data_IF_149138639328
#
_entry.id   IF_149138639328
#
_cell.length_a   1.000
_cell.length_b   1.000
_cell.length_c   1.000
_cell.angle_alpha   90.00
_cell.angle_beta   90.00
_cell.angle_gamma   90.00
#
_symmetry.space_group_name_H-M   'P 1'
#
loop_
_entity.id
_entity.type
_entity.pdbx_description
1 polymer ?
#
# COMPACT_ATOMS: atom_id res chain seq x y z
N UNK A 1 14.98 4.56 8.46
CA UNK A 1 14.62 6.07 8.05
C UNK A 1 14.80 7.20 8.64
N UNK A 2 16.20 7.44 9.57
CA UNK A 2 16.46 8.71 10.13
C UNK A 2 15.84 10.14 9.67
N UNK A 3 15.90 9.95 8.56
CA UNK A 3 15.53 11.30 7.38
C UNK A 3 14.59 11.58 7.16
N UNK A 4 13.72 10.51 7.53
CA UNK A 4 12.17 11.14 7.33
C UNK A 4 11.51 11.10 8.60
N UNK A 5 12.01 10.80 9.87
CA UNK A 5 11.14 10.46 10.77
C UNK A 5 10.98 11.97 11.31
N UNK A 6 11.70 12.96 11.09
CA UNK A 6 11.16 13.94 11.72
C UNK A 6 10.90 15.42 11.18
N UNK A 7 10.40 14.71 9.65
CA UNK A 7 9.71 15.76 8.47
C UNK A 7 8.41 16.08 8.16
N UNK A 8 8.08 16.57 8.60
CA UNK A 8 6.03 16.60 8.64
C UNK A 8 6.05 16.36 7.05
N UNK A 9 5.29 15.65 6.86
CA UNK A 9 4.22 15.77 5.36
C UNK A 9 4.24 16.50 4.75
N UNK A 10 4.46 16.65 3.11
CA UNK A 10 4.70 18.22 2.57
C UNK A 10 5.08 17.49 0.79
N UNK A 11 4.27 18.07 -0.07
CA UNK A 11 4.67 18.21 -1.38
C UNK A 11 6.09 18.62 -1.60
N UNK A 12 6.39 19.52 -0.48
CA UNK A 12 7.58 20.54 -1.27
C UNK A 12 9.02 19.19 -0.53
N UNK A 13 8.83 18.13 -0.09
CA UNK A 13 9.60 16.61 -0.37
C UNK A 13 9.67 15.34 -1.28
N UNK A 14 8.94 15.87 -2.25
CA UNK A 14 8.64 15.20 -3.46
C UNK A 14 10.46 15.56 -3.82
N UNK A 15 10.79 14.67 -5.30
CA UNK A 15 11.51 15.13 -6.14
C UNK A 15 11.37 14.23 -7.00
N UNK A 16 11.15 15.30 -8.62
CA UNK A 16 10.83 14.52 -9.82
C UNK A 16 11.81 13.54 -10.65
N UNK A 17 11.88 12.89 -10.97
CA UNK A 17 13.10 12.19 -12.02
C UNK A 17 12.50 12.73 -13.36
N UNK A 18 13.56 13.46 -13.88
CA UNK A 18 14.27 14.28 -15.29
C UNK A 18 15.22 13.64 -15.93
N UNK A 19 14.88 13.07 -17.15
CA UNK A 19 15.69 12.70 -18.02
C UNK A 19 16.63 13.50 -18.56
N UNK A 20 17.92 12.87 -18.29
CA UNK A 20 19.13 14.35 -18.90
C UNK A 20 19.72 15.48 -17.71
N UNK A 21 18.51 15.41 -16.70
CA UNK A 21 18.82 16.38 -15.57
C UNK A 21 19.01 15.86 -14.04
N UNK A 22 18.23 14.68 -14.16
CA UNK A 22 18.03 13.80 -12.91
C UNK A 22 17.28 14.04 -12.15
N UNK A 23 17.29 13.99 -10.64
CA UNK A 23 16.58 14.43 -9.64
C UNK A 23 16.38 15.54 -9.12
N UNK A 24 15.23 16.48 -9.59
CA UNK A 24 14.67 17.79 -9.58
C UNK A 24 14.17 17.93 -7.57
N UNK A 25 14.13 18.92 -7.12
CA UNK A 25 13.26 19.05 -6.13
C UNK A 25 12.36 19.55 -6.53
N UNK A 26 11.04 19.50 -5.80
CA UNK A 26 9.34 20.11 -5.49
C UNK A 26 9.55 21.79 -5.49
N UNK A 27 10.27 22.06 -4.63
CA UNK A 27 10.47 23.92 -4.31
C UNK A 27 11.54 23.86 -5.18
N UNK A 28 11.15 25.73 -5.08
CA UNK A 28 11.78 26.26 -6.38
C UNK A 28 13.48 26.90 -4.86
N UNK A 29 14.26 26.38 -6.13
CA UNK A 29 16.11 27.06 -4.83
C UNK A 29 15.50 28.50 -5.32
N UNK A 30 15.54 29.16 -4.26
CA UNK A 30 15.85 30.68 -3.49
C UNK A 30 17.07 30.89 -4.13
N UNK A 31 17.03 32.47 -5.15
CA UNK A 31 18.73 32.98 -5.43
C UNK A 31 19.15 33.30 -4.32
N UNK A 32 20.39 32.54 -4.66
CA UNK A 32 21.92 32.64 -3.65
C UNK A 32 22.96 33.82 -3.73
N UNK A 33 22.19 34.87 -4.85
CA UNK A 33 22.65 36.39 -4.62
C UNK A 33 21.67 37.03 -5.27
N UNK A 34 21.64 38.54 -4.69
CA UNK A 34 20.78 39.76 -4.96
C UNK A 34 20.97 39.71 -6.52
N UNK A 35 19.58 39.46 -7.23
CA UNK A 35 19.58 39.56 -9.04
C UNK A 35 19.61 38.47 -9.57
N UNK A 36 20.06 36.93 -9.05
CA UNK A 36 19.87 36.07 -9.29
C UNK A 36 18.10 35.30 -9.75
N UNK A 37 18.33 34.90 -10.94
CA UNK A 37 16.96 34.36 -10.82
C UNK A 37 16.74 32.66 -10.17
N UNK A 38 15.42 32.72 -9.41
CA UNK A 38 15.57 31.39 -8.76
C UNK A 38 16.11 30.21 -9.96
N UNK A 39 15.82 28.83 -9.44
CA UNK A 39 16.30 27.52 -9.97
C UNK A 39 14.93 27.16 -9.97
N UNK A 40 14.16 26.82 -11.26
CA UNK A 40 12.79 26.06 -11.41
C UNK A 40 12.58 25.16 -10.64
N UNK A 41 11.90 24.58 -9.47
CA UNK A 41 11.52 23.55 -9.09
C UNK A 41 10.75 22.72 -9.76
N UNK A 42 10.28 21.43 -9.82
CA UNK A 42 9.36 20.35 -10.10
C UNK A 42 7.61 20.21 -9.77
N UNK A 43 8.08 21.02 -8.96
CA UNK A 43 6.18 21.37 -8.72
C UNK A 43 4.80 21.19 -9.63
N UNK A 44 5.15 22.49 -10.44
CA UNK A 44 4.82 22.35 -11.92
C UNK A 44 4.09 21.22 -12.50
N UNK A 45 5.25 19.94 -12.43
CA UNK A 45 5.52 19.02 -13.30
C UNK A 45 4.74 17.74 -12.59
N UNK A 46 5.31 17.65 -11.11
CA UNK A 46 4.49 17.06 -10.33
C UNK A 46 2.99 16.95 -10.35
N UNK A 47 3.07 18.24 -9.82
CA UNK A 47 0.94 18.74 -9.99
C UNK A 47 0.50 18.23 -11.50
N UNK A 48 0.67 18.30 -12.68
CA UNK A 48 0.99 18.12 -13.80
C UNK A 48 0.09 16.72 -13.78
N UNK A 49 1.77 15.56 -14.12
CA UNK A 49 1.48 14.44 -13.98
C UNK A 49 0.40 13.38 -12.53
N UNK A 50 0.36 14.02 -11.39
CA UNK A 50 -0.98 14.09 -10.34
C UNK A 50 -2.15 14.36 -10.97
N UNK A 51 -2.55 15.74 -11.67
CA UNK A 51 -3.85 15.82 -12.23
C UNK A 51 -4.26 15.43 -13.28
N UNK A 52 -3.26 15.01 -14.26
CA UNK A 52 -3.68 13.74 -15.10
C UNK A 52 -3.73 12.05 -15.00
N UNK A 53 -3.44 11.69 -13.87
CA UNK A 53 -3.76 10.29 -12.98
C UNK A 53 -5.18 10.82 -12.86
N UNK A 54 -5.26 11.85 -12.45
CA UNK A 54 -7.00 12.12 -11.58
C UNK A 54 -8.46 12.04 -12.30
N UNK A 55 -7.35 12.88 -13.95
CA UNK A 55 -8.43 13.09 -14.77
C UNK A 55 -8.77 11.76 -16.00
N UNK A 56 -7.88 10.55 -15.45
CA UNK A 56 -8.24 9.44 -16.08
C UNK A 56 -9.25 8.51 -16.17
N UNK A 57 -9.80 8.01 -17.68
CA UNK A 57 -10.75 7.74 -16.82
C UNK A 57 -11.11 6.61 -16.16
N UNK A 58 -9.80 5.57 -16.22
CA UNK A 58 -9.28 4.52 -15.06
C UNK A 58 -8.35 4.70 -14.35
N UNK A 59 -8.77 4.90 -12.64
CA UNK A 59 -7.59 4.84 -12.00
C UNK A 59 -7.61 3.58 -11.31
N UNK A 60 -5.85 3.52 -10.90
CA UNK A 60 -6.02 2.34 -10.56
C UNK A 60 -4.86 2.45 -9.59
N UNK A 61 -4.86 2.40 -8.22
CA UNK A 61 -3.73 2.81 -7.24
C UNK A 61 -2.84 1.56 -6.50
N UNK A 62 -1.72 1.41 -6.42
CA UNK A 62 -1.33 -0.02 -5.87
C UNK A 62 -0.26 1.09 -4.86
N UNK A 63 -0.67 0.44 -3.51
CA UNK A 63 0.21 0.80 -2.08
C UNK A 63 0.58 -0.05 -1.51
N UNK A 64 2.02 -0.17 -1.08
CA UNK A 64 2.65 -0.94 -0.41
C UNK A 64 3.01 -1.01 0.78
N UNK A 65 4.02 -1.59 1.65
CA UNK A 65 4.25 -1.41 3.15
C UNK A 65 4.91 0.29 3.98
N UNK A 66 5.08 0.77 2.51
CA UNK A 66 5.57 2.25 2.58
C UNK A 66 4.05 3.45 2.68
N UNK A 67 2.68 2.65 2.48
CA UNK A 67 1.89 3.32 3.35
C UNK A 67 1.57 2.99 4.54
N UNK A 68 1.52 1.54 5.24
CA UNK A 68 1.50 1.73 6.53
C UNK A 68 2.37 2.70 7.04
N UNK A 69 3.98 2.71 6.95
CA UNK A 69 4.32 3.32 7.53
C UNK A 69 3.75 5.20 7.79
N UNK A 70 3.65 5.57 6.92
CA UNK A 70 2.20 6.72 7.19
C UNK A 70 1.62 6.68 8.33
N UNK A 71 1.45 5.75 8.71
CA UNK A 71 -0.01 5.43 10.33
C UNK A 71 1.23 5.94 11.38
N UNK A 72 0.92 6.40 12.03
CA UNK A 72 0.94 7.40 13.48
C UNK A 72 0.05 6.88 14.44
N UNK A 73 1.14 6.14 15.50
CA UNK A 73 0.06 5.90 16.52
C UNK A 73 1.00 6.44 17.89
N UNK A 74 -0.07 6.89 18.93
CA UNK A 74 0.48 7.07 19.70
C UNK A 74 1.75 6.24 21.05
N UNK A 75 2.49 6.81 21.80
CA UNK A 75 3.94 6.20 21.89
C UNK A 75 3.72 4.91 22.55
N UNK A 76 2.52 4.40 23.78
CA UNK A 76 2.43 3.11 24.14
C UNK A 76 2.37 2.08 22.86
N UNK A 77 1.79 2.65 21.82
CA UNK A 77 1.02 1.19 21.02
C UNK A 77 2.33 1.21 19.78
N UNK A 78 1.80 -0.33 19.63
CA UNK A 78 2.67 -0.82 17.88
C UNK A 78 2.46 0.36 16.59
N UNK A 79 3.52 0.33 16.56
CA UNK A 79 3.80 1.25 15.10
C UNK A 79 3.73 0.04 14.21
N UNK A 80 3.97 0.54 12.70
CA UNK A 80 3.96 -0.08 11.43
C UNK A 80 5.29 -0.73 11.26
N UNK A 81 5.12 -2.16 11.34
CA UNK A 81 6.66 -3.05 10.82
C UNK A 81 6.87 -3.05 9.96
N UNK A 82 8.60 -3.10 9.61
CA UNK A 82 9.22 -3.12 8.81
C UNK A 82 9.68 -4.90 8.43
N UNK A 83 10.29 -5.67 7.66
CA UNK A 83 10.68 -7.28 7.75
C UNK A 83 11.22 -6.99 8.76
N UNK A 84 12.45 -6.63 9.50
CA UNK A 84 13.64 -6.54 10.64
C UNK A 84 12.63 -6.08 11.88
N UNK A 85 11.92 -5.33 11.95
CA UNK A 85 11.10 -5.66 12.98
C UNK A 85 9.95 -6.83 13.53
N UNK A 86 9.60 -7.35 12.56
CA UNK A 86 8.89 -8.98 12.08
C UNK A 86 9.63 -9.69 12.40
N UNK A 87 10.99 -9.69 12.69
CA UNK A 87 11.83 -10.81 12.96
C UNK A 87 12.20 -10.66 14.10
N UNK A 88 12.75 -9.59 14.16
CA UNK A 88 13.09 -9.53 16.52
C UNK A 88 11.22 -9.54 17.48
N UNK A 89 10.11 -9.27 16.75
CA UNK A 89 9.07 -9.59 16.96
C UNK A 89 8.76 -11.30 17.12
N UNK A 90 9.09 -12.19 15.91
CA UNK A 90 9.23 -13.30 15.93
C UNK A 90 10.21 -13.89 17.23
N UNK A 91 11.42 -13.70 17.13
CA UNK A 91 12.37 -13.87 18.20
C UNK A 91 12.11 -14.13 19.54
N UNK A 92 11.04 -12.35 19.80
CA UNK A 92 10.68 -12.34 21.40
C UNK A 92 9.80 -12.99 21.29
N UNK A 93 8.60 -13.86 20.98
CA UNK A 93 7.44 -14.68 21.01
C UNK A 93 7.82 -15.92 21.12
N UNK A 94 8.68 -16.54 20.32
CA UNK A 94 9.21 -18.04 20.40
C UNK A 94 10.38 -18.12 21.68
N UNK A 95 11.07 -16.95 21.96
CA UNK A 95 12.03 -17.27 22.86
C UNK A 95 13.35 -17.04 22.07
N UNK A 96 14.05 -16.31 22.28
CA UNK A 96 15.88 -16.08 21.77
C UNK A 96 16.58 -17.73 21.45
N UNK A 97 16.35 -18.42 22.77
CA UNK A 97 16.84 -19.92 22.63
C UNK A 97 16.99 -20.93 21.45
N UNK A 98 15.61 -20.90 21.37
CA UNK A 98 14.34 -21.39 20.42
C UNK A 98 14.22 -21.29 18.89
N UNK A 99 14.45 -19.52 19.29
CA UNK A 99 14.51 -18.80 17.20
C UNK A 99 15.87 -19.42 16.98
N UNK A 100 17.47 -18.73 18.05
CA UNK A 100 18.63 -19.00 17.53
C UNK A 100 18.62 -21.09 16.90
N UNK A 101 18.37 -21.76 17.87
CA UNK A 101 18.32 -23.01 17.44
C UNK A 101 17.37 -23.34 15.88
N UNK A 102 16.45 -23.16 15.47
CA UNK A 102 16.15 -22.93 14.66
C UNK A 102 16.72 -22.25 13.27
N UNK A 103 17.42 -20.93 13.92
CA UNK A 103 18.54 -20.57 12.44
C UNK A 103 19.69 -21.37 12.66
N UNK A 104 20.05 -21.59 13.59
CA UNK A 104 21.00 -22.69 13.30
C UNK A 104 20.97 -24.15 12.32
N UNK A 105 19.77 -24.99 12.89
CA UNK A 105 19.12 -25.89 11.74
C UNK A 105 19.47 -25.53 10.34
N UNK A 106 19.07 -24.33 10.03
CA UNK A 106 18.88 -24.13 8.66
C UNK A 106 20.40 -23.45 7.99
N UNK A 107 21.09 -23.12 8.89
CA UNK A 107 22.52 -22.32 8.85
C UNK A 107 22.26 -20.63 8.97
N UNK A 108 22.95 -20.04 9.50
CA UNK A 108 22.57 -18.64 9.72
C UNK A 108 23.02 -17.83 8.61
N UNK A 109 24.15 -18.25 7.55
CA UNK A 109 24.38 -17.84 6.30
C UNK A 109 23.30 -18.12 4.97
N UNK A 110 22.40 -19.02 5.37
CA UNK A 110 21.54 -19.22 4.30
C UNK A 110 20.51 -18.35 4.84
N UNK A 111 20.11 -18.28 5.96
CA UNK A 111 18.72 -17.47 6.75
C UNK A 111 19.39 -15.64 6.34
N UNK A 112 19.93 -15.25 6.66
CA UNK A 112 20.75 -14.34 6.64
C UNK A 112 19.92 -13.10 6.96
N UNK A 113 19.24 -13.18 8.50
CA UNK A 113 18.32 -12.45 9.04
C UNK A 113 17.24 -12.03 8.51
N UNK A 114 16.67 -12.82 7.47
CA UNK A 114 15.66 -12.49 6.87
C UNK A 114 14.20 -13.50 7.39
N UNK A 115 13.95 -12.94 7.98
CA UNK A 115 11.94 -13.71 8.06
C UNK A 115 11.39 -14.48 7.23
N UNK A 116 11.77 -14.04 5.91
CA UNK A 116 11.07 -14.85 4.92
C UNK A 116 11.73 -16.39 4.33
N UNK A 117 12.95 -15.92 4.68
CA UNK A 117 13.67 -16.95 3.71
C UNK A 117 13.75 -18.17 5.32
N UNK A 118 13.68 -17.80 5.90
CA UNK A 118 13.20 -18.73 7.06
C UNK A 118 12.16 -19.33 7.47
N UNK A 119 11.05 -18.48 7.45
CA UNK A 119 9.66 -19.19 6.75
C UNK A 119 9.60 -20.12 5.76
N UNK A 120 10.40 -19.79 4.52
CA UNK A 120 10.76 -20.43 3.98
C UNK A 120 11.29 -21.75 3.62
N UNK A 121 12.07 -21.97 4.20
CA UNK A 121 12.82 -22.96 4.96
C UNK A 121 12.37 -23.90 5.79
N UNK A 122 12.01 -23.93 6.95
CA UNK A 122 11.09 -24.03 7.76
C UNK A 122 9.70 -24.80 7.06
N UNK A 123 8.83 -24.08 6.41
CA UNK A 123 7.98 -24.90 5.37
C UNK A 123 8.48 -25.69 4.53
N UNK A 124 9.30 -26.09 3.76
CA UNK A 124 10.00 -27.05 2.92
C UNK A 124 10.41 -27.87 3.70
N UNK A 125 10.96 -27.78 4.55
CA UNK A 125 11.30 -29.04 5.81
C UNK A 125 10.32 -29.55 6.25
N UNK A 126 9.02 -28.86 6.89
CA UNK A 126 7.90 -29.52 7.10
C UNK A 126 7.42 -30.39 5.55
N UNK A 127 7.29 -29.87 4.83
CA UNK A 127 6.86 -31.08 3.31
C UNK A 127 7.56 -31.52 3.15
N UNK A 128 8.61 -31.58 2.69
CA UNK A 128 9.74 -32.75 2.95
C UNK A 128 9.58 -33.94 3.82
N UNK A 129 9.47 -33.52 5.05
CA UNK A 129 9.59 -34.52 6.59
C UNK A 129 8.04 -34.58 6.80
N UNK A 130 6.99 -34.62 5.91
CA UNK A 130 5.60 -34.92 6.43
C UNK A 130 5.52 -36.57 6.84
N UNK A 131 6.15 -37.19 6.53
CA UNK A 131 5.84 -38.59 6.84
C UNK A 131 6.83 -38.96 8.37
N UNK A 132 7.58 -37.69 9.23
CA UNK A 132 7.80 -37.84 10.67
C UNK A 132 7.54 -37.50 11.21
N UNK A 133 5.98 -37.11 11.45
CA UNK A 133 5.62 -36.72 12.35
C UNK A 133 5.42 -37.58 13.86
N UNK A 134 5.92 -36.62 14.68
CA UNK A 134 6.50 -37.45 15.79
C UNK A 134 7.91 -37.25 15.88
N UNK A 135 8.63 -36.86 15.16
CA UNK A 135 9.87 -36.21 15.62
C UNK A 135 10.15 -35.00 16.28
N UNK A 136 10.68 -35.08 17.21
CA UNK A 136 10.88 -34.03 17.91
C UNK A 136 11.72 -32.92 16.85
N UNK A 137 12.61 -32.86 15.90
CA UNK A 137 12.68 -31.84 15.12
C UNK A 137 11.92 -31.37 14.60
N UNK A 138 10.51 -32.19 14.04
CA UNK A 138 9.53 -31.79 12.89
C UNK A 138 8.80 -31.21 13.91
N UNK A 139 8.31 -31.39 15.01
CA UNK A 139 7.40 -30.86 16.19
C UNK A 139 7.63 -29.26 16.48
N UNK A 140 9.11 -29.21 16.77
CA UNK A 140 9.41 -27.76 16.97
C UNK A 140 9.21 -27.04 15.89
N UNK A 141 9.57 -27.56 14.90
CA UNK A 141 9.73 -26.54 13.76
C UNK A 141 8.55 -26.46 13.09
N UNK A 142 7.46 -27.16 13.52
CA UNK A 142 6.15 -27.07 13.04
C UNK A 142 5.22 -25.98 14.31
N UNK A 143 5.98 -26.26 15.53
CA UNK A 143 5.75 -25.31 16.76
C UNK A 143 5.95 -23.70 16.67
N UNK A 144 7.43 -23.99 15.94
CA UNK A 144 8.30 -22.55 15.69
C UNK A 144 7.28 -21.44 14.35
N UNK A 145 6.90 -22.39 13.46
CA UNK A 145 6.42 -21.62 12.28
C UNK A 145 4.96 -20.83 12.93
N UNK A 146 4.28 -21.80 13.80
CA UNK A 146 2.60 -21.61 14.70
C UNK A 146 3.05 -20.24 15.07
N UNK A 147 3.58 -20.20 15.88
CA UNK A 147 4.16 -19.29 16.97
C UNK A 147 4.50 -18.09 15.91
N UNK A 148 5.13 -18.23 15.27
CA UNK A 148 5.48 -17.06 14.49
C UNK A 148 4.69 -15.85 13.74
N UNK A 149 3.73 -17.11 12.90
CA UNK A 149 2.62 -16.61 12.44
C UNK A 149 1.60 -16.27 13.19
N UNK A 150 1.44 -16.83 14.42
CA UNK A 150 0.70 -15.89 15.24
C UNK A 150 1.34 -14.25 15.60
N UNK A 151 2.84 -14.53 15.92
CA UNK A 151 3.45 -13.34 16.48
C UNK A 151 3.71 -12.36 14.88
N UNK A 152 3.30 -12.86 13.76
CA UNK A 152 3.56 -11.88 12.88
C UNK A 152 1.98 -10.96 13.03
N UNK A 153 0.72 -12.18 13.16
CA UNK A 153 -0.78 -11.40 12.92
C UNK A 153 -0.30 -10.21 14.10
N UNK A 154 -0.32 -10.59 15.03
CA UNK A 154 -0.20 -9.29 16.31
C UNK A 154 0.52 -8.24 15.79
N UNK A 155 1.59 -8.44 15.62
CA UNK A 155 2.77 -7.73 14.87
C UNK A 155 2.23 -6.79 14.17
N UNK A 156 1.38 -7.21 12.87
CA UNK A 156 0.74 -5.94 11.88
C UNK A 156 -0.60 -5.69 12.29
N UNK A 157 -1.30 -6.18 13.71
CA UNK A 157 -2.45 -5.51 13.82
C UNK A 157 -2.27 -4.25 15.08
N UNK A 158 -1.87 -3.33 14.33
CA UNK A 158 -1.33 -1.87 15.28
C UNK A 158 -2.57 -1.07 14.66
N UNK A 159 -3.60 -0.98 13.87
CA UNK A 159 -4.47 -0.40 13.36
C UNK A 159 -5.55 -0.05 14.44
N UNK A 160 -6.32 1.02 15.04
CA UNK A 160 -7.30 1.48 15.68
C UNK A 160 -7.95 2.35 16.14
N UNK A 161 -8.55 3.01 16.41
CA UNK A 161 -9.51 4.39 16.38
C UNK A 161 -8.43 5.83 16.82
N UNK A 162 -7.41 5.33 17.32
CA UNK A 162 -6.60 6.69 18.00
C UNK A 162 -5.48 6.94 16.92
N UNK A 163 -5.34 5.59 16.23
CA UNK A 163 -3.90 5.68 14.88
C UNK A 163 -4.54 7.37 14.11
N UNK A 164 -3.33 7.81 13.61
CA UNK A 164 -3.89 8.74 12.48
C UNK A 164 -3.13 8.21 11.05
N UNK A 165 -4.34 8.46 10.84
CA UNK A 165 -4.51 8.06 8.97
C UNK A 165 -4.81 8.69 8.22
N UNK A 166 -4.60 10.57 8.72
CA UNK A 166 -4.26 11.47 7.59
C UNK A 166 -4.21 11.36 6.38
N UNK A 167 -2.94 10.23 5.56
CA UNK A 167 -2.64 10.84 4.78
C UNK A 167 -3.53 9.51 3.81
N UNK A 168 -3.63 8.62 4.53
CA UNK A 168 -4.86 7.54 3.92
C UNK A 168 -6.07 7.92 3.74
N UNK A 169 -7.15 9.15 4.39
CA UNK A 169 -7.67 9.67 3.90
C UNK A 169 -8.01 10.60 3.50
N UNK A 170 -7.07 10.98 2.91
CA UNK A 170 -6.29 12.29 2.32
C UNK A 170 -6.60 11.84 0.91
N UNK A 171 -5.92 10.59 0.46
CA UNK A 171 -5.38 9.80 -0.70
C UNK A 171 -6.94 8.97 -0.83
N UNK A 172 -7.89 8.20 -0.49
CA UNK A 172 -9.05 8.43 -0.44
C UNK A 172 -10.26 9.16 -0.60
N UNK A 173 -10.42 10.31 0.04
CA UNK A 173 -10.98 11.83 -0.42
C UNK A 173 -11.04 12.06 -2.11
N UNK A 174 -9.56 12.23 -2.51
CA UNK A 174 -8.58 12.43 -3.29
C UNK A 174 -9.30 11.42 -4.47
N UNK A 175 -8.95 10.53 -3.84
CA UNK A 175 -9.51 9.70 -5.20
C UNK A 175 -11.10 9.27 -5.38
N UNK A 176 -11.88 8.98 -4.98
CA UNK A 176 -13.10 8.98 -5.22
C UNK A 176 -14.17 9.67 -4.90
N UNK A 177 -13.48 11.09 -4.90
CA UNK A 177 -14.28 12.53 -5.67
C UNK A 177 -14.96 12.69 -6.89
N UNK A 178 -14.46 11.52 -7.49
CA UNK A 178 -14.26 11.76 -9.71
C UNK A 178 -15.80 11.66 -9.50
N UNK A 179 -16.03 11.87 -10.58
CA UNK A 179 -17.33 11.96 -11.46
C UNK A 179 -18.26 11.07 -11.32
N UNK A 180 -19.31 10.80 -10.93
CA UNK A 180 -19.93 9.20 -10.72
C UNK A 180 -20.28 8.81 -12.06
N UNK A 181 -20.17 9.29 -13.05
CA UNK A 181 -19.97 9.06 -14.78
C UNK A 181 -18.76 8.20 -15.16
N UNK A 182 -17.70 8.32 -14.14
CA UNK A 182 -16.35 7.89 -14.53
C UNK A 182 -16.61 6.05 -13.91
N UNK A 183 -16.19 5.00 -14.19
CA UNK A 183 -15.85 4.21 -13.43
C UNK A 183 -14.86 4.42 -12.08
N UNK A 184 -15.56 3.70 -10.83
CA UNK A 184 -14.79 3.97 -9.74
C UNK A 184 -13.73 3.50 -9.42
N UNK A 185 -12.66 4.26 -8.54
CA UNK A 185 -11.10 4.35 -8.75
C UNK A 185 -11.05 3.20 -8.10
N UNK A 186 -10.12 2.10 -8.64
CA UNK A 186 -9.85 0.59 -7.64
C UNK A 186 -8.13 0.83 -7.02
N UNK A 187 -8.25 0.64 -5.68
CA UNK A 187 -7.49 0.96 -4.70
C UNK A 187 -6.77 -0.86 -4.54
N UNK A 188 -5.48 -0.87 -5.11
CA UNK A 188 -5.16 -2.21 -4.69
C UNK A 188 -3.83 -1.77 -3.47
N UNK A 189 -3.79 -2.80 -2.93
CA UNK A 189 -2.82 -2.30 -1.66
C UNK A 189 -2.15 -4.20 -1.11
N UNK A 190 -0.94 -4.61 -0.75
CA UNK A 190 -0.17 -5.44 -0.17
C UNK A 190 -0.28 -5.64 1.26
N UNK A 191 -0.62 -4.50 1.93
CA UNK A 191 -0.89 -4.66 3.18
C UNK A 191 -1.97 -5.67 3.56
N UNK A 192 -1.52 -6.34 4.76
CA UNK A 192 -2.72 -6.60 5.67
C UNK A 192 -3.01 -6.14 6.87
N UNK A 193 -2.54 -4.87 7.19
CA UNK A 193 -3.12 -4.01 7.88
C UNK A 193 -4.31 -3.31 7.50
N UNK A 194 -5.13 -2.49 8.60
CA UNK A 194 -6.57 -1.87 7.90
C UNK A 194 -6.67 -0.45 8.06
N UNK A 195 -5.35 -0.04 7.58
CA UNK A 195 -5.57 1.76 7.46
C UNK A 195 -6.18 2.35 6.76
N UNK A 196 -6.56 1.49 5.58
CA UNK A 196 -7.53 2.03 4.62
C UNK A 196 -9.18 1.69 5.16
N UNK A 197 -9.57 0.65 5.66
CA UNK A 197 -10.54 0.11 6.17
C UNK A 197 -10.78 1.15 7.27
N UNK A 198 -10.29 1.42 8.17
CA UNK A 198 -10.59 2.48 9.25
C UNK A 198 -10.61 4.02 8.92
N UNK A 199 -9.36 4.38 7.71
CA UNK A 199 -9.75 5.57 7.54
C UNK A 199 -11.20 5.69 6.55
N UNK A 200 -11.36 5.06 5.63
CA UNK A 200 -12.23 5.03 5.25
C UNK A 200 -14.10 4.91 5.82
N UNK A 201 -14.12 4.10 6.92
CA UNK A 201 -14.99 4.19 8.22
C UNK A 201 -15.11 5.63 8.75
N UNK A 202 -14.05 5.93 8.84
CA UNK A 202 -13.71 7.82 9.60
C UNK A 202 -14.45 8.87 9.17
N UNK A 203 -13.79 8.36 7.35
CA UNK A 203 -14.32 9.66 6.28
C UNK A 203 -15.58 8.72 5.59
N UNK A 204 -16.65 8.34 6.12
CA UNK A 204 -17.74 7.49 5.49
C UNK A 204 -17.48 7.62 4.10
N UNK A 205 -16.30 6.42 3.53
CA UNK A 205 -16.55 5.82 2.38
C UNK A 205 -17.07 4.59 2.26
N UNK A 206 -17.15 4.37 1.38
CA UNK A 206 -17.95 2.65 1.56
C UNK A 206 -16.79 2.04 0.28
N UNK A 207 -16.48 0.72 0.76
CA UNK A 207 -15.65 -0.39 -0.14
C UNK A 207 -16.22 -1.27 -0.38
N UNK A 208 -15.91 -1.45 -2.11
CA UNK A 208 -16.68 -2.45 -2.87
C UNK A 208 -15.61 -3.80 -2.91
N UNK A 209 -15.33 -4.36 -1.91
CA UNK A 209 -14.22 -5.42 -1.71
C UNK A 209 -14.59 -7.04 -1.72
N UNK A 210 -15.42 -7.12 -2.14
CA UNK A 210 -15.52 -9.04 -2.33
C UNK A 210 -16.36 -8.98 -1.22
N UNK A 211 -16.39 -8.75 -0.18
CA UNK A 211 -17.34 -9.07 0.87
C UNK A 211 -18.94 -8.24 0.44
N UNK A 212 -19.85 -9.43 1.20
CA UNK A 212 -21.50 -9.21 1.09
C UNK A 212 -21.69 -8.54 2.20
N UNK A 213 -23.03 -7.77 2.13
CA UNK A 213 -23.41 -6.52 3.07
C UNK A 213 -24.45 -7.42 4.14
N UNK A 214 -24.31 -8.77 4.81
CA UNK A 214 -24.96 -9.66 5.87
C UNK A 214 -24.18 -8.87 7.33
N UNK A 215 -25.04 -10.01 8.33
CA UNK A 215 -24.15 -9.98 9.30
C UNK A 215 -23.05 -10.08 9.24
N UNK A 216 -23.12 -11.70 9.06
CA UNK A 216 -21.68 -12.07 8.67
C UNK A 216 -20.91 -12.00 7.35
N UNK A 217 -20.03 -11.05 7.29
CA UNK A 217 -19.63 -10.75 5.86
C UNK A 217 -19.00 -12.09 5.18
N UNK A 218 -19.68 -12.43 4.34
CA UNK A 218 -18.86 -13.79 3.38
C UNK A 218 -18.29 -12.92 2.00
N UNK A 219 -16.97 -13.63 1.80
CA UNK A 219 -16.53 -13.33 0.75
C UNK A 219 -16.96 -14.13 -0.71
N UNK A 220 -17.31 -13.18 -1.49
CA UNK A 220 -17.50 -13.76 -3.24
C UNK A 220 -16.86 -13.02 -4.25
N UNK A 221 -16.82 -13.45 -5.28
CA UNK A 221 -16.05 -12.70 -6.30
C UNK A 221 -17.04 -11.85 -6.78
N UNK A 222 -18.59 -11.91 -7.05
CA UNK A 222 -19.87 -11.22 -7.41
C UNK A 222 -20.09 -9.83 -7.02
N UNK A 223 -20.02 -9.93 -5.60
CA UNK A 223 -20.12 -8.74 -4.76
C UNK A 223 -19.09 -7.37 -5.39
N UNK A 224 -17.72 -8.08 -6.48
CA UNK A 224 -17.43 -6.81 -7.09
C UNK A 224 -18.00 -6.53 -8.30
N UNK A 225 -18.71 -6.99 -8.55
CA UNK A 225 -19.72 -6.67 -9.75
C UNK A 225 -20.97 -5.78 -9.62
N UNK A 226 -21.25 -5.56 -7.85
CA UNK A 226 -21.87 -4.78 -7.52
C UNK A 226 -21.74 -2.79 -6.88
N UNK A 227 -22.77 -2.15 -6.84
CA UNK A 227 -22.31 -1.12 -6.80
C UNK A 227 -23.28 -0.75 -5.81
N UNK A 228 -23.66 0.14 -5.14
CA UNK A 228 -23.95 0.95 -4.15
C UNK A 228 -24.90 2.17 -5.24
N UNK A 229 -26.57 2.48 -4.95
CA UNK A 229 -26.98 3.11 -5.63
C UNK A 229 -28.14 3.79 -4.86
N UNK A 230 -28.31 5.42 -4.97
CA UNK A 230 -29.92 5.93 -4.37
C UNK A 230 -30.56 5.66 -5.68
N UNK A 231 -31.74 5.04 -5.16
CA UNK A 231 -33.62 5.22 -5.57
C UNK A 231 -33.94 5.97 -4.83
N UNK A 232 -34.54 7.23 -6.00
CA UNK A 232 -35.98 7.75 -5.91
C UNK A 232 -37.17 7.51 -6.08
N UNK A 233 -37.96 7.80 -5.81
CA UNK A 233 -39.08 7.61 -5.96
C UNK A 233 -39.79 8.18 -7.48
N UNK A 234 -40.16 7.67 -8.45
CA UNK A 234 -40.07 8.78 -9.48
C UNK A 234 -38.97 9.19 -10.30
N UNK A 235 -37.95 8.31 -9.83
CA UNK A 235 -37.09 8.55 -11.15
C UNK A 235 -36.96 6.96 -11.36
N UNK A 236 -36.38 7.32 -13.09
CA UNK A 236 -36.41 5.36 -13.73
C UNK A 236 -35.06 5.08 -13.10
N UNK A 237 -33.76 6.01 -13.57
CA UNK A 237 -32.49 5.37 -13.00
C UNK A 237 -32.26 5.94 -11.90
N UNK A 238 -31.54 5.05 -11.18
CA UNK A 238 -30.59 5.32 -10.13
C UNK A 238 -29.19 6.20 -9.62
N UNK A 239 -29.02 6.80 -8.81
CA UNK A 239 -27.91 7.67 -9.37
C UNK A 239 -26.82 6.75 -7.85
N UNK A 240 -25.71 6.41 -8.96
CA UNK A 240 -24.59 6.50 -8.17
C UNK A 240 -24.26 6.78 -6.78
N UNK A 241 -24.11 5.76 -6.05
CA UNK A 241 -23.44 6.90 -4.99
C UNK A 241 -22.06 7.58 -4.23
N UNK A 242 -21.78 8.66 -4.09
CA UNK A 242 -20.48 8.66 -4.12
C UNK A 242 -19.15 8.96 -3.15
N UNK A 243 -18.07 8.95 -2.67
CA UNK A 243 -17.56 8.40 -2.18
C UNK A 243 -17.36 6.67 -1.77
N UNK A 244 -17.79 5.95 -2.87
CA UNK A 244 -17.44 4.22 -3.13
C UNK A 244 -16.36 4.50 -3.71
N UNK A 245 -15.46 3.19 -3.33
CA UNK A 245 -14.35 2.87 -3.88
C UNK A 245 -14.27 1.46 -4.02
N UNK A 246 -13.64 0.97 -5.23
CA UNK A 246 -13.30 -0.62 -5.09
C UNK A 246 -11.97 -1.03 -4.56
N UNK A 247 -12.17 -1.85 -3.48
CA UNK A 247 -10.83 -2.08 -2.93
C UNK A 247 -10.35 -3.61 -2.75
N UNK A 248 -8.80 -3.88 -2.94
CA UNK A 248 -8.53 -5.33 -3.35
C UNK A 248 -7.51 -5.34 -2.61
N UNK A 249 -7.27 -6.24 -1.59
CA UNK A 249 -5.77 -6.87 -0.70
C UNK A 249 -5.05 -8.22 -1.54
N UNK A 250 -4.24 -7.57 -1.81
CA UNK A 250 -3.58 -8.96 -3.08
C UNK A 250 -2.99 -10.17 -1.86
N UNK A 251 -2.95 -9.90 -0.87
CA UNK A 251 -2.21 -10.37 -0.19
C UNK A 251 -3.05 -11.13 0.76
N UNK A 252 -3.99 -10.84 1.02
CA UNK A 252 -5.29 -10.98 2.18
C UNK A 252 -5.01 -9.65 2.84
N UNK A 253 -5.72 -10.16 4.48
CA UNK A 253 -6.22 -9.36 5.49
C UNK A 253 -5.81 -9.96 6.89
N UNK A 254 -5.58 -9.28 7.56
CA UNK A 254 -5.72 -10.16 9.26
C UNK A 254 -7.05 -10.13 9.51
N UNK A 255 -7.87 -9.30 9.18
CA UNK A 255 -9.92 -9.50 9.57
C UNK A 255 -10.04 -10.87 8.73
N UNK A 256 -9.64 -11.70 7.76
CA UNK A 256 -9.80 -12.61 6.82
C UNK A 256 -9.83 -14.29 7.58
N UNK A 257 -10.81 -14.69 7.82
CA UNK A 257 -10.55 -16.20 8.32
C UNK A 257 -11.87 -17.00 7.28
N UNK A 258 -10.96 -17.42 7.14
CA UNK A 258 -11.51 -19.52 6.36
C UNK A 258 -12.33 -20.13 7.58
N UNK A 259 -13.57 -20.42 7.49
CA UNK A 259 -14.44 -21.18 8.03
C UNK A 259 -15.25 -22.16 7.32
N UNK A 260 -15.31 -23.59 7.25
CA UNK A 260 -15.78 -24.16 6.96
C UNK A 260 -15.68 -24.18 5.45
N UNK A 261 -14.60 -23.46 4.77
CA UNK A 261 -14.74 -23.57 2.99
C UNK A 261 -14.80 -22.07 2.47
N UNK A 262 -16.10 -21.72 3.44
CA UNK A 262 -15.75 -19.89 3.15
C UNK A 262 -14.72 -19.29 3.79
N UNK A 263 -14.94 -17.96 3.40
CA UNK A 263 -13.89 -16.68 3.68
C UNK A 263 -14.83 -15.65 4.53
N UNK A 264 -14.91 -15.63 5.57
CA UNK A 264 -15.27 -14.65 6.39
C UNK A 264 -14.84 -13.49 7.09
N UNK A 265 -14.99 -12.75 7.24
CA UNK A 265 -14.13 -10.58 7.76
C UNK A 265 -14.72 -10.80 9.28
N UNK A 266 -13.50 -11.20 9.72
CA UNK A 266 -13.67 -11.21 11.42
C UNK A 266 -12.70 -10.58 11.76
N UNK A 267 -12.44 -9.91 13.25
CA UNK A 267 -11.58 -10.02 14.06
C UNK A 267 -11.51 -11.04 14.78
N UNK A 268 -12.31 -12.02 15.17
CA UNK A 268 -12.42 -13.13 15.88
C UNK A 268 -11.79 -14.24 15.55
N UNK A 269 -10.92 -14.86 16.68
CA UNK A 269 -9.87 -16.04 16.14
C UNK A 269 -11.03 -17.71 15.97
N UNK A 270 -11.39 -17.62 15.20
CA UNK A 270 -12.05 -17.94 13.99
C UNK A 270 -11.50 -18.69 13.43
N UNK A 271 -11.53 -20.11 13.03
CA UNK A 271 -11.51 -21.11 11.93
C UNK A 271 -9.55 -20.27 11.36
N UNK A 272 -9.47 -20.86 9.92
CA UNK A 272 -7.40 -20.20 10.01
C UNK A 272 -7.77 -18.92 8.95
N UNK A 273 -6.17 -18.13 9.61
CA UNK A 273 -5.80 -16.80 8.94
C UNK A 273 -5.75 -16.84 7.08
N UNK A 274 -6.33 -15.92 6.65
CA UNK A 274 -6.88 -15.82 5.02
C UNK A 274 -5.48 -14.72 4.78
N UNK A 275 -4.41 -15.03 4.98
CA UNK A 275 -3.03 -13.75 4.58
C UNK A 275 -2.14 -14.48 4.16
N UNK A 276 -1.45 -13.97 2.85
CA UNK A 276 0.01 -14.55 2.63
C UNK A 276 1.25 -14.13 3.14
N UNK A 277 1.32 -15.06 3.92
CA UNK A 277 2.76 -14.98 4.60
C UNK A 277 3.79 -14.19 4.42
N UNK A 278 4.51 -13.17 4.73
CA UNK A 278 6.72 -12.87 4.24
C UNK A 278 7.34 -14.49 4.39
N UNK A 279 6.96 -14.88 2.87
CA UNK A 279 7.79 -16.14 2.57
C UNK A 279 8.33 -15.91 0.73
N UNK A 280 9.00 -16.93 0.06
CA UNK A 280 8.80 -17.25 -1.09
C UNK A 280 8.07 -18.18 -1.83
N UNK A 281 7.29 -19.16 -0.98
CA UNK A 281 6.46 -20.00 -1.37
C UNK A 281 4.80 -19.28 -1.32
N UNK A 282 5.11 -17.55 -1.22
CA UNK A 282 3.84 -16.78 -1.43
C UNK A 282 3.43 -16.94 -2.95
N UNK A 283 4.28 -17.16 -4.00
CA UNK A 283 4.07 -17.11 -5.17
C UNK A 283 2.24 -18.42 -5.93
N UNK A 284 3.00 -19.72 -4.66
CA UNK A 284 1.76 -20.58 -5.11
C UNK A 284 0.65 -20.12 -4.34
N UNK A 285 0.83 -19.86 -3.14
CA UNK A 285 -0.50 -19.19 -1.97
C UNK A 285 -1.39 -18.40 -3.28
N UNK A 286 -0.59 -17.45 -3.58
CA UNK A 286 -1.34 -16.40 -4.79
C UNK A 286 -2.27 -16.69 -5.92
N UNK A 287 -1.96 -18.14 -6.02
CA UNK A 287 -3.47 -18.41 -6.67
C UNK A 287 -4.51 -19.01 -6.22
N UNK A 288 -4.48 -19.69 -5.50
CA UNK A 288 -5.69 -19.74 -4.41
C UNK A 288 -6.98 -18.35 -4.06
N UNK A 289 -7.92 -18.90 -3.99
CA UNK A 289 -9.53 -18.15 -3.55
C UNK A 289 -8.70 -17.32 -2.32
N UNK A 290 -8.75 -15.99 -2.16
CA UNK A 290 -9.60 -15.26 -2.95
C UNK A 290 -8.36 -14.44 -3.80
N UNK A 291 -7.02 -14.70 -3.29
CA UNK A 291 -5.98 -13.43 -4.26
C UNK A 291 -5.92 -13.71 -5.86
N UNK A 292 -6.19 -14.62 -6.33
CA UNK A 292 -6.07 -14.97 -7.63
C UNK A 292 -7.52 -14.17 -8.41
N UNK A 293 -8.56 -13.89 -7.98
CA UNK A 293 -9.21 -13.26 -8.13
C UNK A 293 -8.88 -12.09 -8.21
N UNK A 294 -8.45 -11.26 -7.36
CA UNK A 294 -8.06 -9.84 -6.92
C UNK A 294 -6.52 -9.53 -8.16
N UNK A 295 -5.84 -10.88 -7.49
CA UNK A 295 -4.93 -10.72 -8.78
C UNK A 295 -5.18 -10.42 -10.33
N UNK A 296 -6.40 -11.45 -10.90
CA UNK A 296 -6.60 -11.06 -12.02
C UNK A 296 -7.57 -10.02 -11.86
N UNK A 297 -8.38 -9.64 -11.42
CA UNK A 297 -8.86 -7.69 -11.27
C UNK A 297 -7.85 -7.00 -11.40
N UNK A 298 -6.37 -6.84 -10.58
CA UNK A 298 -5.92 -5.92 -11.02
C UNK A 298 -4.75 -5.91 -12.47
N UNK A 299 -4.34 -7.20 -13.22
CA UNK A 299 -3.89 -7.09 -14.70
C UNK A 299 -4.81 -7.13 -15.53
N UNK A 300 -6.53 -6.83 -15.50
CA UNK A 300 -7.42 -6.72 -15.79
C UNK A 300 -7.53 -5.20 -15.86
N UNK A 301 -7.95 -4.63 -14.90
CA UNK A 301 -7.34 -2.61 -14.43
C UNK A 301 -6.87 -2.67 -15.47
N UNK A 302 -5.17 -3.03 -15.34
CA UNK A 302 -3.85 -2.04 -16.23
C UNK A 302 -4.41 -2.60 -17.63
N UNK A 303 -4.61 -3.37 -18.28
CA UNK A 303 -5.58 -3.36 -19.91
C UNK A 303 -6.42 -3.04 -20.31
N UNK A 304 -7.21 -1.85 -19.13
CA UNK A 304 -8.10 -0.99 -20.05
C UNK A 304 -7.48 0.52 -20.50
N UNK A 305 -7.94 0.78 -21.57
CA UNK A 305 -7.36 2.12 -22.62
C UNK A 305 -7.81 3.43 -20.98
N UNK A 306 -6.70 4.23 -21.71
CA UNK A 306 -7.09 5.90 -20.56
C UNK A 306 -7.08 5.34 -19.42
N UNK A 307 -6.07 3.92 -19.10
CA UNK A 307 -5.92 4.05 -17.45
C UNK A 307 -4.97 4.43 -16.86
N UNK A 308 -4.59 5.01 -15.75
CA UNK A 308 -3.53 5.93 -14.54
C UNK A 308 -3.55 4.73 -13.66
N UNK A 309 -2.04 4.35 -13.37
CA UNK A 309 -1.52 3.77 -12.66
C UNK A 309 -0.42 4.60 -11.26
N UNK A 310 -1.31 4.79 -10.04
CA UNK A 310 -0.30 5.75 -9.35
C UNK A 310 0.34 4.30 -7.99
N UNK A 311 1.38 4.28 -8.07
CA UNK A 311 2.11 3.98 -7.27
C UNK A 311 2.56 4.15 -5.96
N UNK A 312 2.62 3.53 -4.93
CA UNK A 312 3.11 4.35 -4.08
C UNK A 312 3.59 3.27 -2.72
N UNK A 313 4.69 3.39 -1.82
CA UNK A 313 5.38 3.07 -1.05
C UNK A 313 5.59 1.48 -1.25
N UNK A 314 5.86 1.18 -2.88
CA UNK A 314 5.58 -0.28 -2.93
C UNK A 314 7.15 -0.99 -3.49
N UNK A 315 8.05 -1.13 -3.09
CA UNK A 315 9.24 -1.49 -3.02
C UNK A 315 9.46 -2.14 -4.70
N UNK A 316 8.73 -2.77 -5.31
CA UNK A 316 8.63 -3.83 -6.61
C UNK A 316 9.41 -5.22 -6.22
N UNK A 317 9.74 -5.79 -4.83
CA UNK A 317 10.33 -7.01 -4.37
C UNK A 317 9.35 -8.27 -4.85
N UNK A 318 7.91 -7.81 -4.76
CA UNK A 318 6.97 -9.10 -5.56
C UNK A 318 6.68 -8.93 -6.97
N UNK A 319 7.15 -9.97 -7.63
CA UNK A 319 7.37 -10.58 -9.12
C UNK A 319 6.30 -10.77 -9.54
N UNK A 320 5.28 -11.17 -8.71
CA UNK A 320 3.86 -11.33 -9.52
C UNK A 320 2.78 -10.49 -9.65
N UNK A 321 3.57 -8.87 -9.04
CA UNK A 321 2.52 -7.64 -9.33
C UNK A 321 3.53 -7.13 -9.72
N UNK A 322 4.81 -7.09 -10.00
CA UNK A 322 5.37 -5.82 -10.62
C UNK A 322 5.91 -6.39 -12.09
N UNK A 323 5.87 -7.95 -12.47
CA UNK A 323 5.75 -8.75 -13.73
C UNK A 323 4.71 -7.61 -14.65
N UNK A 324 3.23 -7.80 -14.12
CA UNK A 324 1.90 -7.58 -14.48
C UNK A 324 2.30 -5.77 -14.91
N UNK A 325 3.18 -5.05 -14.41
CA UNK A 325 2.88 -3.75 -14.16
C UNK A 325 3.89 -3.47 -15.40
N UNK A 326 5.10 -3.89 -15.35
CA UNK A 326 5.95 -3.71 -16.58
C UNK A 326 5.38 -4.12 -17.78
N UNK A 327 4.93 -5.55 -18.31
CA UNK A 327 4.00 -5.87 -19.00
C UNK A 327 3.00 -4.64 -19.58
N UNK A 328 2.17 -4.45 -18.55
CA UNK A 328 1.44 -3.55 -18.93
C UNK A 328 2.15 -2.10 -19.55
N UNK A 329 3.12 -1.73 -19.20
CA UNK A 329 4.18 -0.45 -19.82
C UNK A 329 4.08 -0.77 -21.25
N UNK A 330 4.90 -1.92 -21.39
CA UNK A 330 5.18 -2.39 -22.77
C UNK A 330 3.36 -2.27 -23.70
N UNK A 331 2.69 -2.77 -23.34
CA UNK A 331 1.51 -3.13 -24.03
C UNK A 331 0.23 -2.14 -23.66
N UNK A 332 0.27 -1.93 -22.90
CA UNK A 332 -0.61 -0.22 -23.11
C UNK A 332 -0.32 0.41 -23.50
N UNK A 333 -0.48 1.01 -24.58
CA UNK A 333 0.28 2.64 -25.29
C UNK A 333 -0.48 3.45 -24.58
N UNK A 334 -1.86 3.45 -23.46
CA UNK A 334 -2.43 4.41 -23.07
C UNK A 334 -2.38 5.31 -21.50
N UNK A 335 -1.86 3.89 -21.30
CA UNK A 335 -1.17 3.52 -19.36
C UNK A 335 -0.34 4.59 -19.25
N UNK A 336 -0.91 5.60 -18.26
CA UNK A 336 -0.03 6.54 -17.64
C UNK A 336 0.25 6.18 -16.26
N UNK A 337 1.49 6.29 -15.97
CA UNK A 337 2.62 5.69 -14.77
C UNK A 337 2.80 6.60 -13.75
N UNK A 338 2.25 6.40 -12.46
CA UNK A 338 3.25 7.66 -11.50
C UNK A 338 3.91 6.30 -10.42
N UNK A 339 4.88 6.67 -9.97
CA UNK A 339 5.64 5.44 -9.32
C UNK A 339 5.97 6.92 -8.09
N UNK A 340 5.64 6.84 -6.73
CA UNK A 340 6.09 7.62 -6.09
C UNK A 340 6.90 7.15 -4.84
N UNK A 341 8.42 6.72 -4.77
CA UNK A 341 8.84 5.84 -3.23
C UNK A 341 9.95 6.50 -2.78
N UNK A 342 10.47 6.18 -1.53
CA UNK A 342 11.54 6.39 -1.18
C UNK A 342 12.63 5.64 -1.32
N UNK A 343 12.43 4.63 -2.27
CA UNK A 343 13.30 3.69 -2.84
C UNK A 343 14.62 4.10 -3.82
N UNK A 344 14.24 5.29 -4.50
CA UNK A 344 14.83 5.74 -5.22
C UNK A 344 16.38 6.46 -5.29
N UNK A 345 16.10 7.40 -3.99
CA UNK A 345 17.01 8.27 -3.71
C UNK A 345 17.56 7.54 -1.99
N UNK A 346 18.70 7.66 -2.20
CA UNK A 346 19.75 6.79 -0.46
C UNK A 346 19.07 8.33 0.19
N UNK A 347 19.21 8.19 1.19
CA UNK A 347 19.31 8.80 2.90
C UNK A 347 20.17 10.20 2.82
N UNK A 348 21.53 9.50 2.86
CA UNK A 348 22.76 10.07 2.52
C UNK A 348 22.64 11.14 1.21
N UNK A 349 22.02 10.94 0.31
CA UNK A 349 22.07 12.03 -0.85
C UNK A 349 20.89 12.99 -0.70
N UNK A 350 20.15 12.66 0.21
CA UNK A 350 18.82 13.45 0.44
C UNK A 350 19.26 14.44 2.00
N UNK A 351 19.61 13.64 2.82
CA UNK A 351 20.59 14.60 3.47
C UNK A 351 21.67 16.08 2.80
N UNK A 352 22.31 15.50 2.03
CA UNK A 352 22.97 16.76 1.40
C UNK A 352 22.42 17.96 0.60
N UNK A 353 20.89 17.65 0.88
CA UNK A 353 19.96 18.72 0.38
C UNK A 353 19.83 19.34 -1.42
N UNK A 354 21.13 19.51 -2.16
CA UNK A 354 20.84 19.51 -2.96
C UNK A 354 20.04 19.59 -3.93
N UNK A 355 19.63 20.81 -4.28
CA UNK A 355 18.22 21.02 -5.46
C UNK A 355 18.33 20.04 -6.82
N UNK A 356 19.07 19.65 -7.19
CA UNK A 356 19.81 18.79 -8.37
C UNK A 356 20.55 17.71 -8.16
N UNK A 357 20.03 15.98 -7.79
CA UNK A 357 20.91 15.27 -7.39
C UNK A 357 21.32 14.51 -8.97
N UNK A 358 22.40 15.01 -9.11
CA UNK A 358 23.27 13.39 -10.59
C UNK A 358 23.59 12.22 -10.13
N UNK A 359 23.97 11.79 -10.85
CA UNK A 359 24.59 10.38 -10.93
C UNK A 359 24.45 9.65 -9.63
N UNK A 360 22.89 9.66 -9.17
CA UNK A 360 21.71 8.50 -8.45
C UNK A 360 21.88 6.88 -8.52
N UNK A 361 22.60 6.41 -8.27
CA UNK A 361 23.30 4.79 -8.30
C UNK A 361 21.50 4.32 -8.62
N UNK A 362 21.84 3.41 -9.76
CA UNK A 362 20.67 2.24 -10.21
C UNK A 362 20.29 1.48 -9.10
N UNK A 363 18.71 1.18 -8.68
CA UNK A 363 18.39 0.69 -7.89
C UNK A 363 18.84 -0.99 -8.35
N UNK A 364 19.18 -2.12 -7.79
CA UNK A 364 19.80 -3.36 -7.91
C UNK A 364 18.26 -4.15 -8.83
N UNK A 365 16.94 -3.39 -8.00
CA UNK A 365 15.48 -4.15 -8.68
C UNK A 365 15.45 -4.04 -9.99
N UNK A 366 15.30 -4.91 -10.63
CA UNK A 366 15.17 -4.51 -11.86
C UNK A 366 14.30 -4.34 -12.59
N UNK A 367 12.96 -3.81 -11.74
CA UNK A 367 11.70 -3.30 -12.58
C UNK A 367 11.85 -2.12 -11.99
N UNK A 368 12.87 -1.32 -10.85
CA UNK A 368 12.88 -0.15 -10.83
C UNK A 368 14.17 0.53 -11.92
N UNK A 369 15.26 -0.96 -11.84
CA UNK A 369 16.21 0.15 -13.35
C UNK A 369 15.29 -0.31 -14.68
N UNK A 370 14.17 -1.41 -15.05
CA UNK A 370 13.62 -0.86 -16.05
C UNK A 370 12.87 0.08 -16.43
N UNK A 371 11.88 0.39 -14.92
CA UNK A 371 11.16 1.59 -15.00
C UNK A 371 12.22 2.83 -15.15
N UNK A 372 13.66 3.07 -14.73
CA UNK A 372 14.40 4.08 -15.06
C UNK A 372 14.91 4.02 -16.40
N UNK A 373 15.26 3.04 -17.07
CA UNK A 373 15.48 3.12 -18.47
C UNK A 373 14.46 3.49 -19.37
N UNK A 374 13.03 3.06 -19.19
CA UNK A 374 12.46 3.78 -19.75
C UNK A 374 12.21 5.29 -19.69
N UNK A 375 11.88 6.05 -18.95
CA UNK A 375 12.43 7.59 -18.38
C UNK A 375 13.55 7.60 -19.05
N UNK A 376 14.07 7.54 -18.83
CA UNK A 376 15.82 7.89 -19.90
C UNK A 376 15.38 7.46 -20.88
N UNK A 377 14.35 6.63 -22.00
CA UNK A 377 14.51 6.72 -23.12
C UNK A 377 13.35 7.50 -23.56
N UNK A 378 12.79 8.11 -22.41
CA UNK A 378 12.15 9.50 -23.11
C UNK A 378 10.56 9.34 -22.85
N UNK A 379 10.16 8.09 -22.52
CA UNK A 379 9.10 7.69 -22.09
C UNK A 379 7.83 8.64 -21.33
N UNK A 380 7.45 9.75 -21.71
CA UNK A 380 6.24 10.92 -21.53
C UNK A 380 5.26 10.28 -20.62
N UNK A 381 4.83 8.80 -20.65
CA UNK A 381 3.65 8.45 -19.56
C UNK A 381 4.84 8.07 -18.56
N UNK A 382 5.57 7.61 -17.98
CA UNK A 382 6.12 7.29 -16.95
C UNK A 382 6.99 8.51 -16.07
N UNK A 383 6.25 8.56 -15.01
CA UNK A 383 6.62 9.99 -14.10
C UNK A 383 7.12 8.69 -12.94
N UNK A 384 8.47 9.38 -11.94
CA UNK A 384 8.98 8.81 -11.36
C UNK A 384 9.53 9.71 -10.12
N UNK A 385 8.92 9.71 -9.11
CA UNK A 385 9.00 10.60 -8.01
C UNK A 385 9.50 9.73 -6.67
N UNK A 386 10.55 10.86 -5.88
CA UNK A 386 11.04 10.31 -4.83
C UNK A 386 10.38 11.00 -3.68
N UNK A 387 9.95 10.26 -2.28
CA UNK A 387 8.99 10.62 -1.83
C UNK A 387 8.18 10.07 -1.02
N UNK A 388 7.60 9.82 0.06
CA UNK A 388 7.08 8.95 1.08
C UNK A 388 5.68 9.28 0.70
N UNK A 389 4.75 8.22 1.11
CA UNK A 389 3.06 7.81 0.96
C UNK A 389 2.47 9.16 1.51
N UNK A 390 2.81 9.69 2.55
CA UNK A 390 2.08 11.25 3.27
C UNK A 390 2.43 12.33 2.45
N UNK A 391 3.41 12.37 1.70
CA UNK A 391 4.04 13.54 0.93
C UNK A 391 3.52 13.98 -0.07
N UNK A 392 2.85 11.81 -1.08
CA UNK A 392 2.12 12.22 -2.10
C UNK A 392 0.76 12.69 -2.08
N UNK A 393 0.32 12.05 -0.71
CA UNK A 393 -0.98 12.33 0.17
C UNK A 393 -1.22 13.98 -0.24
N UNK A 394 -0.29 14.81 0.30
CA UNK A 394 -0.42 16.06 0.04
C UNK A 394 -0.05 16.57 -0.76
N UNK A 395 0.44 16.02 -1.62
CA UNK A 395 1.02 16.89 -3.31
C UNK A 395 -0.44 16.44 -3.99
N UNK A 396 -1.39 15.90 -4.08
CA UNK A 396 -2.38 15.22 -4.97
C UNK A 396 -3.07 16.40 -4.91
N UNK A 397 -3.31 17.11 -5.97
CA UNK A 397 -4.75 17.93 -5.82
C UNK A 397 -6.08 17.37 -5.56
N UNK A 398 -7.07 18.12 -5.40
CA UNK A 398 -8.33 18.37 -5.27
C UNK A 398 -9.53 18.69 -6.66
N UNK A 399 -9.65 17.68 -6.86
CA UNK A 399 -10.77 16.99 -8.46
C UNK A 399 -11.94 18.63 -8.23
N UNK A 400 -12.48 18.24 -6.80
CA UNK A 400 -13.73 18.57 -6.65
C UNK A 400 -13.77 19.41 -5.24
N UNK A 401 -14.42 20.85 -5.35
CA UNK A 401 -14.11 21.26 -3.92
C UNK A 401 -15.73 20.79 -3.02
N UNK A 402 -15.20 21.08 -2.01
CA UNK A 402 -16.19 19.88 -0.51
C UNK A 402 -17.77 20.29 -0.64
N UNK A 403 -18.14 19.39 -0.78
CA UNK A 403 -19.77 19.27 -1.22
C UNK A 403 -20.48 19.96 0.19
N UNK A 404 -21.13 20.72 0.15
CA UNK A 404 -21.91 21.32 1.26
C UNK A 404 -22.26 20.41 2.58
N UNK A 405 -23.05 18.55 2.23
CA UNK A 405 -23.01 17.87 3.05
C UNK A 405 -21.43 17.41 3.55
N UNK A 406 -20.66 17.37 3.52
CA UNK A 406 -19.38 17.45 3.91
C UNK A 406 -18.38 18.49 4.77
N UNK A 407 -19.11 19.78 4.21
CA UNK A 407 -18.61 20.81 4.98
C UNK A 407 -19.80 21.06 6.17
N UNK A 408 -20.85 20.32 6.05
CA UNK A 408 -22.00 20.26 7.38
C UNK A 408 -21.72 19.25 8.09
N UNK A 409 -21.46 18.17 7.42
CA UNK A 409 -20.79 17.08 8.62
C UNK A 409 -19.41 17.57 9.11
N UNK A 410 -18.40 18.05 8.38
CA UNK A 410 -17.02 18.89 9.46
C UNK A 410 -17.49 19.73 10.77
N UNK A 411 -18.75 20.71 9.57
CA UNK A 411 -18.68 21.98 10.81
C UNK A 411 -19.82 20.98 11.87
N UNK A 412 -20.24 20.07 11.86
CA UNK A 412 -20.95 18.96 12.97
C UNK A 412 -20.29 18.53 13.72
N UNK A 413 -19.33 17.89 12.81
CA UNK A 413 -18.26 17.46 14.25
C UNK A 413 -17.40 18.08 14.75
N UNK A 414 -16.78 19.15 14.27
CA UNK A 414 -16.20 20.15 15.01
C UNK A 414 -16.74 20.86 15.76
N UNK A 415 -18.24 20.97 16.07
CA UNK A 415 -18.88 21.50 16.94
C UNK A 415 -19.25 20.59 18.14
N UNK A 416 -19.30 19.18 17.85
CA UNK A 416 -19.48 18.03 18.78
C UNK A 416 -17.92 17.43 19.05
N UNK A 417 -16.49 17.85 18.81
CA UNK A 417 -15.28 17.93 19.13
C UNK A 417 -15.14 18.70 20.14
N UNK A 418 -15.56 20.16 20.16
CA UNK A 418 -15.23 21.24 20.30
C UNK A 418 -16.29 21.54 21.78
N UNK A 419 -17.53 20.69 21.56
CA UNK A 419 -18.68 20.80 22.92
C UNK A 419 -18.14 19.73 23.74
N UNK A 420 -17.13 18.72 23.44
CA UNK A 420 -17.08 17.53 24.73
C UNK A 420 -15.63 17.96 25.65
N UNK A 421 -15.28 19.47 25.69
CA UNK A 421 -14.36 19.75 26.68
C UNK A 421 -15.50 19.92 27.73
N UNK A 422 -16.18 20.71 27.83
CA UNK A 422 -17.50 21.40 28.48
C UNK A 422 -18.49 19.98 29.53
N UNK A 423 -17.93 19.16 29.40
CA UNK A 423 -18.82 18.04 30.01
C UNK A 423 -18.43 17.20 31.33
#
# INVERSE_FOLDING_TARGET
MPYWNERAADAANIRLYSPGRGWLASAEEPPVAEGAQPKPGASRDIGSALLNVLNATNVVILTGTGSSFAAVNPGDKLTPAGMGDVWDAVRVAVGAEEFDGIVTLFGAKRVASNIEKLLTLCKLYLELHDGKIGDATYDRTAAFVLAAEIAILARVDFVDAATNLDAHGALIQKMGRRGVRKPRAKLFTTNYDLCFEEAARRSRFSFIDGFSHHLDQTYDRVNFDLDVVRREIGRESPDYVQNVLQFYKLHGSIDWRRVKGEILRTRQAVGDPVLIYPRSSKYQESFDAPYLDMLSAFQAALREPDTALLISGFGFNDDHISSPIMSAVEWNMSLRLVVCDPVFISEALLEGGAHELHNVPVSSNRFIAGLRRLADAGDARVHIMNGRFQDLAAALPDLVGETDRERHVQRIRSLRDAGGVAA
#
